data_IF_429746872461
#
_entry.id   IF_429746872461
#
_cell.length_a   1.000
_cell.length_b   1.000
_cell.length_c   1.000
_cell.angle_alpha   90.00
_cell.angle_beta   90.00
_cell.angle_gamma   90.00
#
_symmetry.space_group_name_H-M   'P 1'
#
loop_
_entity.id
_entity.type
_entity.pdbx_description
1 polymer ?
#
# COMPACT_ATOMS: atom_id res chain seq x y z
N UNK A 1 -13.30 -11.69 -5.29
CA UNK A 1 -14.66 -10.67 -4.66
C UNK A 1 -13.46 -9.35 -4.52
N UNK A 2 -14.98 -8.51 -4.97
CA UNK A 2 -15.17 -7.33 -5.39
C UNK A 2 -14.71 -6.28 -3.62
N UNK A 3 -14.01 -5.53 -3.35
CA UNK A 3 -13.97 -4.54 -2.17
C UNK A 3 -14.15 -3.28 -2.74
N UNK A 4 -14.94 -2.34 -1.72
CA UNK A 4 -14.81 -1.17 -1.41
C UNK A 4 -13.82 -0.17 -1.69
N UNK A 5 -13.82 0.96 -2.36
CA UNK A 5 -12.63 1.81 -1.78
C UNK A 5 -12.80 2.74 -0.06
N UNK A 6 -12.03 2.48 0.33
CA UNK A 6 -11.96 2.97 1.77
C UNK A 6 -11.81 4.10 1.89
N UNK A 7 -11.71 5.26 0.43
CA UNK A 7 -12.48 6.94 0.59
C UNK A 7 -13.33 7.55 -0.40
N UNK A 8 -13.46 6.42 -1.57
CA UNK A 8 -14.96 6.79 -2.17
C UNK A 8 -16.11 5.81 -1.90
N UNK A 9 -15.76 4.90 -1.60
CA UNK A 9 -16.96 3.31 -1.63
C UNK A 9 -16.93 2.92 -2.94
N UNK A 10 -16.24 2.78 -4.10
CA UNK A 10 -16.18 2.23 -5.41
C UNK A 10 -15.75 1.13 -5.55
N UNK A 11 -16.61 -0.17 -6.25
CA UNK A 11 -16.36 -1.24 -6.16
C UNK A 11 -14.35 -1.25 -6.69
N UNK A 12 -14.41 -2.06 -6.55
CA UNK A 12 -12.57 -2.08 -6.74
C UNK A 12 -11.94 -4.39 -6.80
N UNK A 13 -11.89 -4.91 -7.98
CA UNK A 13 -12.02 -5.66 -8.40
C UNK A 13 -10.64 -6.32 -7.78
N UNK A 14 -10.80 -7.92 -7.64
CA UNK A 14 -9.19 -8.52 -6.80
C UNK A 14 -8.21 -8.00 -7.27
N UNK A 15 -7.58 -8.19 -9.00
CA UNK A 15 -6.84 -7.94 -9.64
C UNK A 15 -7.13 -6.15 -10.16
N UNK A 16 -7.40 -5.31 -9.74
CA UNK A 16 -7.73 -3.55 -10.08
C UNK A 16 -7.09 -2.82 -8.72
N UNK A 17 -6.82 -1.81 -9.17
CA UNK A 17 -6.51 -0.78 -8.16
C UNK A 17 -5.50 -0.85 -6.69
N UNK A 18 -5.09 -0.50 -5.28
CA UNK A 18 -4.20 -0.48 -5.08
C UNK A 18 -4.81 -1.48 -3.34
N UNK A 19 -4.05 -2.30 -2.93
CA UNK A 19 -4.09 -2.86 -1.09
C UNK A 19 -3.22 -2.06 -0.80
N UNK A 20 -3.75 -1.49 0.81
CA UNK A 20 -2.55 -0.53 1.95
C UNK A 20 -2.85 -1.93 3.13
N UNK A 21 -1.46 -2.40 3.24
CA UNK A 21 -1.28 -3.02 5.11
C UNK A 21 -0.56 -2.27 6.25
N UNK A 22 -1.42 -2.68 7.03
CA UNK A 22 -0.19 -2.57 8.13
C UNK A 22 -0.21 -3.77 9.07
N UNK A 23 0.69 -4.92 8.62
CA UNK A 23 0.78 -6.18 8.71
C UNK A 23 0.45 -6.41 10.24
N UNK A 24 1.55 -5.69 10.94
CA UNK A 24 1.63 -5.63 12.21
C UNK A 24 0.61 -5.46 13.62
N UNK A 25 -0.46 -4.51 12.84
CA UNK A 25 -1.79 -4.09 12.95
C UNK A 25 -2.76 -5.05 12.72
N UNK A 26 -2.96 -5.99 11.79
CA UNK A 26 -3.60 -6.71 11.22
C UNK A 26 -4.56 -5.36 10.08
N UNK A 27 -4.59 -4.44 9.69
CA UNK A 27 -5.15 -3.14 9.21
C UNK A 27 -4.77 -3.35 7.84
N UNK A 28 -6.15 -2.80 7.01
CA UNK A 28 -5.89 -3.02 5.71
C UNK A 28 -6.78 -1.66 5.07
N UNK A 29 -6.49 -1.10 3.80
CA UNK A 29 -7.40 -0.85 3.42
C UNK A 29 -7.31 -0.68 1.99
N UNK A 30 -8.23 -0.16 0.93
CA UNK A 30 -8.34 -0.89 -0.69
C UNK A 30 -8.69 1.00 -0.79
N UNK A 31 -8.19 0.49 -2.22
CA UNK A 31 -8.35 2.27 -3.35
C UNK A 31 -8.40 1.86 -4.60
N UNK A 32 -9.92 2.38 -5.48
CA UNK A 32 -9.66 1.99 -6.95
C UNK A 32 -8.64 3.04 -7.24
N UNK A 33 -7.87 3.81 -7.28
CA UNK A 33 -7.16 4.77 -7.39
C UNK A 33 -5.88 5.49 -6.39
N UNK A 34 -4.88 5.33 -6.94
CA UNK A 34 -3.56 5.88 -5.96
C UNK A 34 -4.05 7.01 -5.37
N UNK A 35 -4.24 7.91 -5.84
CA UNK A 35 -4.31 9.53 -5.46
C UNK A 35 -5.83 9.69 -4.28
N UNK A 36 -6.20 8.41 -3.98
CA UNK A 36 -7.34 8.70 -2.84
C UNK A 36 -6.49 8.02 -1.77
N UNK A 37 -5.53 7.35 -1.31
CA UNK A 37 -4.67 7.32 -0.79
C UNK A 37 -3.96 8.91 0.34
N UNK A 38 -4.16 9.54 -0.35
CA UNK A 38 -3.59 11.11 0.06
C UNK A 38 -4.77 11.69 0.63
N UNK A 39 -5.95 11.80 0.34
CA UNK A 39 -6.77 12.17 1.43
C UNK A 39 -7.21 11.56 2.54
N UNK A 40 -7.06 9.87 2.07
CA UNK A 40 -7.32 8.82 3.01
C UNK A 40 -6.21 9.69 4.37
N UNK A 41 -4.87 9.26 3.62
CA UNK A 41 -4.15 9.63 5.17
C UNK A 41 -4.29 11.09 5.58
N UNK A 42 -4.53 11.86 5.09
CA UNK A 42 -4.97 13.57 5.91
C UNK A 42 -5.71 13.38 6.22
N UNK A 43 -6.91 12.37 6.08
CA UNK A 43 -8.29 12.40 7.27
C UNK A 43 -7.94 11.36 8.17
N UNK A 44 -6.99 10.85 8.84
CA UNK A 44 -6.62 9.75 9.78
C UNK A 44 -6.17 8.16 9.49
N UNK A 45 -6.84 7.92 8.49
CA UNK A 45 -6.90 6.92 7.98
C UNK A 45 -7.36 5.87 8.43
N UNK A 46 -8.80 5.96 8.05
CA UNK A 46 -9.53 4.83 8.51
C UNK A 46 -9.38 3.11 8.00
N UNK A 47 -8.78 2.36 9.07
CA UNK A 47 -8.44 1.47 8.26
C UNK A 47 -9.48 -0.02 8.50
N UNK A 48 -9.89 -0.87 8.06
CA UNK A 48 -10.36 -1.89 7.86
C UNK A 48 -9.67 -3.60 8.53
N UNK A 49 -10.33 -4.38 9.36
CA UNK A 49 -9.42 -5.31 9.68
C UNK A 49 -9.12 -6.35 8.53
N UNK A 50 -7.68 -6.93 8.52
CA UNK A 50 -7.33 -8.02 7.47
C UNK A 50 -6.12 -7.66 7.14
N UNK A 51 -5.21 -8.89 6.38
CA UNK A 51 -4.26 -9.02 5.75
C UNK A 51 -4.42 -8.60 4.04
N UNK A 52 -3.42 -8.35 3.51
CA UNK A 52 -2.99 -8.19 1.90
C UNK A 52 -1.88 -9.20 1.35
N UNK A 53 -0.92 -9.22 2.28
CA UNK A 53 0.06 -10.77 1.86
C UNK A 53 -0.43 -12.28 2.66
N UNK A 54 -0.58 -12.85 1.55
CA UNK A 54 0.03 -14.20 2.52
C UNK A 54 1.20 -15.02 2.21
N UNK A 55 1.08 -15.87 3.47
CA UNK A 55 2.43 -16.49 3.98
C UNK A 55 3.08 -16.93 2.85
N UNK A 56 4.88 -16.91 2.25
CA UNK A 56 5.27 -17.14 1.07
C UNK A 56 5.62 -16.68 0.60
N UNK A 57 4.70 -15.28 0.03
CA UNK A 57 5.31 -14.28 -1.06
C UNK A 57 6.97 -13.61 -0.69
N UNK A 58 7.73 -13.53 -2.33
CA UNK A 58 9.04 -13.08 -1.67
C UNK A 58 9.26 -11.92 -0.92
N UNK A 59 9.74 -11.67 0.20
CA UNK A 59 9.88 -10.45 1.07
C UNK A 59 10.81 -9.84 0.52
N UNK A 60 12.06 -10.45 -0.17
CA UNK A 60 13.27 -9.36 0.04
C UNK A 60 13.38 -8.22 -0.73
N UNK A 61 12.35 -8.10 -1.92
CA UNK A 61 11.93 -6.55 -2.28
C UNK A 61 11.32 -5.57 -1.30
N UNK A 62 10.55 -6.12 -0.35
CA UNK A 62 10.28 -5.24 1.03
C UNK A 62 10.81 -5.34 2.08
N UNK A 63 12.22 -5.92 2.00
CA UNK A 63 12.76 -5.13 3.21
C UNK A 63 13.39 -3.72 2.70
N UNK A 64 13.31 -3.16 2.08
CA UNK A 64 13.67 -1.61 2.00
C UNK A 64 12.23 -0.73 1.76
N UNK A 65 12.79 0.69 2.35
CA UNK A 65 11.00 1.51 2.16
C UNK A 65 11.45 2.11 0.57
N UNK A 66 10.40 2.22 -0.43
CA UNK A 66 10.34 2.47 -1.39
C UNK A 66 10.45 4.34 -1.46
N UNK A 67 10.71 4.61 -0.74
CA UNK A 67 10.54 6.15 -0.63
C UNK A 67 12.04 6.29 -0.08
N UNK A 68 12.66 6.31 1.00
CA UNK A 68 14.04 6.68 1.20
C UNK A 68 15.25 5.48 1.16
N UNK A 69 14.73 4.25 0.39
CA UNK A 69 15.77 2.89 0.87
C UNK A 69 16.57 2.67 1.73
N UNK A 70 15.66 3.15 2.52
CA UNK A 70 16.30 2.53 4.21
C UNK A 70 15.74 1.19 4.08
N UNK A 71 16.54 0.67 5.24
CA UNK A 71 16.27 -1.07 5.45
C UNK A 71 14.91 -1.43 6.54
N UNK A 72 13.69 -1.65 6.05
CA UNK A 72 12.42 -2.01 6.69
C UNK A 72 12.87 -2.59 8.49
N UNK A 73 11.99 -2.21 9.45
CA UNK A 73 11.96 -3.03 10.53
C UNK A 73 10.35 -3.59 10.41
N UNK A 74 10.55 -4.70 11.63
CA UNK A 74 9.00 -5.14 11.56
C UNK A 74 7.30 -4.51 11.79
N UNK A 75 7.61 -3.15 11.71
CA UNK A 75 6.69 -2.29 11.72
C UNK A 75 6.82 -1.51 10.29
N UNK A 76 6.27 -2.02 9.31
CA UNK A 76 5.91 -1.81 7.77
C UNK A 76 4.56 -1.17 7.40
N UNK A 77 4.50 -0.48 6.70
CA UNK A 77 3.53 0.24 5.90
C UNK A 77 3.65 -1.18 4.38
N UNK A 78 2.81 -1.55 3.75
CA UNK A 78 2.65 -2.49 2.37
C UNK A 78 1.85 -1.59 1.73
N UNK A 79 1.83 -1.64 0.01
CA UNK A 79 1.09 -1.30 -0.75
C UNK A 79 1.32 -2.11 -1.70
N UNK A 80 0.20 -3.01 -2.47
CA UNK A 80 -0.11 -3.57 -3.60
C UNK A 80 -0.48 -3.14 -4.57
N UNK A 81 -0.39 -2.76 -5.74
CA UNK A 81 -1.04 -2.83 -6.85
C UNK A 81 -0.72 -3.52 -7.75
N UNK A 82 -2.18 -4.27 -9.07
CA UNK A 82 -2.20 -5.07 -10.06
C UNK A 82 -1.79 -3.72 -10.74
N UNK A 83 -1.50 -4.44 -11.88
CA UNK A 83 -1.04 -4.05 -13.74
C UNK A 83 -1.37 -5.00 -14.33
N UNK A 84 -2.79 -5.45 -14.58
CA UNK A 84 -3.28 -6.92 -15.27
C UNK A 84 -3.15 -8.21 -14.33
N UNK A 85 -2.41 -8.88 -14.64
CA UNK A 85 -1.90 -9.91 -14.03
C UNK A 85 -0.85 -10.00 -13.28
N UNK A 86 0.07 -8.50 -13.36
CA UNK A 86 1.41 -8.45 -12.49
C UNK A 86 0.78 -7.40 -11.01
N UNK A 87 1.31 -8.49 -10.03
CA UNK A 87 1.28 -7.43 -8.76
C UNK A 87 2.63 -7.29 -8.14
N UNK A 88 2.40 -6.01 -8.10
CA UNK A 88 3.49 -5.08 -7.69
C UNK A 88 3.70 -4.99 -6.32
N UNK A 89 4.67 -4.93 -5.33
CA UNK A 89 4.62 -4.76 -4.10
C UNK A 89 5.53 -3.63 -3.71
N UNK A 90 5.40 -2.81 -2.84
CA UNK A 90 6.09 -1.35 -2.60
C UNK A 90 5.44 -1.70 -0.98
N UNK A 91 6.84 -1.34 0.16
CA UNK A 91 6.98 -1.16 1.43
C UNK A 91 7.26 0.35 1.51
N UNK A 92 7.35 0.64 2.99
CA UNK A 92 7.25 2.01 3.76
C UNK A 92 7.48 1.90 5.18
N UNK A 93 8.22 2.61 5.78
CA UNK A 93 8.47 2.83 6.98
C UNK A 93 7.89 3.14 7.88
N UNK A 94 6.62 4.15 6.86
CA UNK A 94 5.20 4.70 7.77
C UNK A 94 4.27 5.23 7.01
N UNK A 95 3.06 5.76 7.59
CA UNK A 95 2.33 5.77 6.76
C UNK A 95 2.38 7.13 6.10
N UNK A 96 3.53 7.76 6.58
CA UNK A 96 3.39 8.91 5.51
C UNK A 96 4.43 9.18 4.76
N UNK A 97 4.92 8.36 4.63
CA UNK A 97 6.43 7.81 3.52
C UNK A 97 5.18 7.06 1.97
N UNK A 98 4.33 6.61 2.87
CA UNK A 98 3.14 6.19 1.66
C UNK A 98 2.92 7.17 0.65
N UNK A 99 1.92 8.22 2.08
CA UNK A 99 1.24 9.33 1.71
C UNK A 99 2.50 10.34 0.41
N UNK A 100 3.40 10.48 0.79
CA UNK A 100 4.52 11.14 0.10
C UNK A 100 4.52 10.30 -1.07
N UNK A 101 5.08 9.64 -1.68
CA UNK A 101 5.03 8.58 -2.31
C UNK A 101 3.62 8.13 -3.14
N UNK A 102 2.61 8.37 -2.98
CA UNK A 102 1.50 8.30 -3.38
C UNK A 102 1.20 9.98 -4.24
N UNK A 103 1.54 11.32 -3.36
CA UNK A 103 1.32 12.19 -3.53
C UNK A 103 2.71 12.58 -4.69
N UNK A 104 3.29 11.87 -5.00
CA UNK A 104 4.51 12.01 -5.96
C UNK A 104 3.97 10.83 -7.14
N UNK A 105 2.53 10.68 -7.55
CA UNK A 105 2.48 9.21 -8.75
C UNK A 105 2.50 8.19 -8.96
N UNK A 106 3.34 7.33 -7.27
CA UNK A 106 3.65 6.20 -7.15
C UNK A 106 4.90 5.51 -7.95
N UNK A 107 5.84 6.81 -8.40
CA UNK A 107 7.09 6.55 -8.38
C UNK A 107 8.10 5.94 -7.40
N UNK A 108 9.09 5.06 -7.63
CA UNK A 108 10.10 4.76 -6.93
C UNK A 108 10.78 5.79 -7.47
N UNK A 109 11.79 6.33 -6.22
CA UNK A 109 12.70 7.09 -6.11
C UNK A 109 14.19 6.16 -5.88
N UNK A 110 14.30 5.77 -6.93
CA UNK A 110 15.87 5.04 -6.44
C UNK A 110 16.89 6.40 -5.90
N UNK A 111 17.38 5.45 -4.45
CA UNK A 111 18.34 6.53 -3.76
C UNK A 111 19.50 6.80 -4.78
N UNK A 112 19.57 8.00 -5.16
CA UNK A 112 20.81 8.39 -5.69
C UNK A 112 22.47 8.48 -4.83
#
# INVERSE_FOLDING_TARGET
>A
MAEQCSWCAASVGADDGFRVAEPESDHKAVFCRLEHVVPWVIHGASWDRGRIVTDGEPDDALGRCALCGDHLAERRVLVVRHRGRHRIADAFCRLEHLHDWARGGGRYKAAS
#
